data_IF_893135084214
#
_entry.id   IF_893135084214
#
_cell.length_a   1.000
_cell.length_b   1.000
_cell.length_c   1.000
_cell.angle_alpha   90.00
_cell.angle_beta   90.00
_cell.angle_gamma   90.00
#
_symmetry.space_group_name_H-M   'P 1'
#
loop_
_entity.id
_entity.type
_entity.pdbx_description
1 polymer ?
#
# COMPACT_ATOMS: atom_id res chain seq x y z
N UNK A 1 -2.68 17.56 -0.59
CA UNK A 1 -3.08 16.38 0.44
C UNK A 1 -3.81 16.56 1.92
N UNK A 2 -4.39 16.39 3.02
CA UNK A 2 -4.26 16.49 3.96
C UNK A 2 -4.72 15.60 5.06
N UNK A 3 -3.49 15.35 5.98
CA UNK A 3 -3.76 13.99 6.47
C UNK A 3 -5.25 13.67 7.17
N UNK A 4 -5.63 14.72 7.68
CA UNK A 4 -6.94 15.05 8.33
C UNK A 4 -7.93 14.12 7.74
N UNK A 5 -8.16 14.37 6.01
CA UNK A 5 -8.87 13.89 5.14
C UNK A 5 -9.27 12.23 5.13
N UNK A 6 -7.12 11.81 4.95
CA UNK A 6 -7.06 10.24 5.12
C UNK A 6 -7.46 9.41 6.56
N UNK A 7 -7.23 10.05 7.74
CA UNK A 7 -7.60 9.58 8.73
C UNK A 7 -9.59 9.88 8.57
N UNK A 8 -10.19 10.02 7.96
CA UNK A 8 -11.80 10.01 7.71
C UNK A 8 -12.13 8.77 6.53
N UNK A 9 -11.30 7.76 6.39
CA UNK A 9 -11.64 6.83 5.10
C UNK A 9 -12.38 6.24 5.97
N UNK A 10 -13.04 5.08 5.42
CA UNK A 10 -13.74 3.70 6.38
C UNK A 10 -12.55 3.09 6.69
N UNK A 11 -12.76 2.49 7.89
CA UNK A 11 -11.62 1.00 8.01
C UNK A 11 -11.93 0.18 7.21
N UNK A 12 -11.44 -0.87 6.61
CA UNK A 12 -11.89 -2.08 6.24
C UNK A 12 -12.05 -3.01 7.02
N UNK A 13 -12.28 -4.32 7.19
CA UNK A 13 -12.85 -5.20 8.00
C UNK A 13 -11.81 -5.49 8.37
N UNK A 14 -11.72 -6.13 9.60
CA UNK A 14 -10.57 -6.16 10.26
C UNK A 14 -9.52 -7.48 10.02
N UNK A 15 -10.43 -8.52 10.07
CA UNK A 15 -10.00 -9.96 9.42
C UNK A 15 -9.80 -9.76 7.79
N UNK A 16 -10.19 -8.73 6.78
CA UNK A 16 -10.13 -8.81 5.56
C UNK A 16 -8.81 -9.13 5.34
N UNK A 17 -8.23 -9.76 3.67
CA UNK A 17 -6.93 -9.10 3.27
C UNK A 17 -7.27 -8.73 1.60
N UNK A 18 -6.64 -7.83 1.23
CA UNK A 18 -6.75 -6.73 0.11
C UNK A 18 -5.35 -6.23 -0.68
N UNK A 19 -5.94 -6.29 -1.56
CA UNK A 19 -4.91 -6.37 -2.62
C UNK A 19 -4.43 -4.44 -2.82
N UNK A 20 -3.95 -3.90 -3.06
CA UNK A 20 -3.88 -2.34 -3.36
C UNK A 20 -2.78 -2.41 -4.61
N UNK A 21 -2.86 -1.53 -5.75
CA UNK A 21 -1.71 -0.84 -6.71
C UNK A 21 -0.04 -0.09 -5.48
N UNK A 22 -0.70 0.67 -4.89
CA UNK A 22 0.24 1.34 -3.82
C UNK A 22 -0.50 1.61 -2.67
N UNK A 23 0.44 1.73 -1.85
CA UNK A 23 -0.12 2.06 -0.56
C UNK A 23 0.45 3.28 0.34
N UNK A 24 0.00 3.70 1.34
CA UNK A 24 0.43 5.06 1.99
C UNK A 24 0.39 4.78 3.60
N UNK A 25 1.51 5.08 3.97
CA UNK A 25 1.74 4.92 5.82
C UNK A 25 1.75 6.83 6.37
N UNK A 26 0.51 6.96 7.19
CA UNK A 26 -0.03 8.00 8.16
C UNK A 26 0.37 8.05 9.67
N UNK A 27 0.83 8.70 10.27
CA UNK A 27 0.52 8.66 11.37
C UNK A 27 -1.15 8.72 12.22
N UNK A 28 -1.47 7.86 12.70
CA UNK A 28 -2.93 7.75 12.87
C UNK A 28 -2.74 9.01 14.19
N UNK A 29 -2.24 9.55 15.14
CA UNK A 29 -2.15 10.17 16.11
C UNK A 29 -2.10 9.57 17.33
N UNK A 30 -2.18 8.50 17.67
CA UNK A 30 -3.07 7.22 18.55
C UNK A 30 -1.19 6.66 18.78
N UNK A 31 -1.34 6.34 20.25
CA UNK A 31 -0.20 5.47 20.84
C UNK A 31 -0.40 4.32 20.99
N UNK A 32 0.02 3.03 20.88
CA UNK A 32 0.11 2.02 21.15
C UNK A 32 0.88 1.80 22.63
N UNK A 33 0.10 0.48 23.24
CA UNK A 33 0.59 0.46 24.81
C UNK A 33 2.01 0.25 24.72
N UNK A 34 2.51 -0.69 23.28
CA UNK A 34 4.11 -0.95 23.59
C UNK A 34 4.92 0.36 23.56
N UNK A 35 4.52 1.68 23.43
CA UNK A 35 5.27 2.45 23.76
C UNK A 35 5.32 3.74 22.15
N UNK A 36 5.15 2.90 20.91
CA UNK A 36 5.28 3.16 19.82
C UNK A 36 3.83 3.88 19.20
N UNK A 37 4.33 4.76 17.79
CA UNK A 37 2.85 5.26 17.03
C UNK A 37 2.06 4.29 16.27
N UNK A 38 0.54 4.33 16.58
CA UNK A 38 0.17 3.73 15.66
C UNK A 38 0.32 4.19 13.95
N UNK A 39 -0.14 3.68 13.51
CA UNK A 39 0.22 3.90 12.14
C UNK A 39 -1.40 3.43 11.33
N UNK A 40 -1.50 4.44 10.29
CA UNK A 40 -2.66 3.57 9.39
C UNK A 40 -2.19 3.39 8.11
N UNK A 41 -1.96 2.02 7.31
CA UNK A 41 -2.19 2.23 6.12
C UNK A 41 -3.18 2.22 5.36
N UNK A 42 -3.24 3.22 4.22
CA UNK A 42 -4.37 3.31 3.90
C UNK A 42 -3.93 2.84 2.03
N UNK A 43 -4.89 1.87 1.20
CA UNK A 43 -5.16 0.98 0.37
C UNK A 43 -4.93 2.12 -0.62
N UNK A 44 -4.35 2.25 -1.81
CA UNK A 44 -4.73 3.13 -2.98
C UNK A 44 -5.02 1.88 -4.03
N UNK A 45 -6.01 2.80 -5.08
CA UNK A 45 -6.15 1.89 -5.96
C UNK A 45 -6.27 3.13 -7.47
N UNK A 46 -5.22 2.71 -8.42
CA UNK A 46 -5.55 3.74 -9.21
C UNK A 46 -5.38 5.14 -9.41
N UNK A 47 -4.36 5.59 -8.48
CA UNK A 47 -3.84 6.63 -8.01
C UNK A 47 -5.55 6.96 -6.88
N UNK A 48 -6.43 6.90 -6.63
CA UNK A 48 -7.22 6.59 -5.89
C UNK A 48 -7.37 6.85 -4.39
N UNK A 49 -7.40 6.99 -2.90
CA UNK A 49 -7.23 6.64 -1.80
C UNK A 49 -8.74 6.04 -1.26
N UNK A 50 -8.57 4.43 -1.31
CA UNK A 50 -9.56 3.99 -0.96
C UNK A 50 -10.36 3.78 0.47
N UNK A 51 -9.60 3.32 1.26
CA UNK A 51 -9.58 3.12 2.67
C UNK A 51 -8.35 3.01 3.67
N UNK A 52 -8.48 2.75 5.09
CA UNK A 52 -7.92 2.67 5.80
C UNK A 52 -7.48 1.05 5.69
N UNK A 53 -6.76 0.62 4.94
CA UNK A 53 -6.59 -0.71 4.76
C UNK A 53 -6.09 -1.72 6.49
N UNK A 54 -5.06 -0.70 6.99
CA UNK A 54 -4.87 -1.56 8.33
C UNK A 54 -4.22 -0.45 9.50
N UNK A 55 -4.58 -1.24 10.77
CA UNK A 55 -3.68 -0.06 11.55
C UNK A 55 -3.14 -0.66 12.53
N UNK A 56 -1.89 -0.52 12.79
CA UNK A 56 -0.50 -1.11 13.35
C UNK A 56 0.80 -0.08 14.19
N UNK A 57 1.37 -0.68 14.84
CA UNK A 57 2.65 -0.03 15.31
C UNK A 57 3.84 -0.53 14.41
N UNK A 58 3.95 -1.70 13.90
CA UNK A 58 4.84 -2.37 13.14
C UNK A 58 4.51 -2.86 11.54
N UNK A 59 5.20 -3.18 10.44
CA UNK A 59 5.29 -3.61 9.28
C UNK A 59 6.05 -4.52 8.79
N UNK A 60 5.42 -5.90 8.71
CA UNK A 60 6.68 -6.36 8.43
C UNK A 60 6.37 -7.15 6.83
N UNK A 61 7.58 -6.82 5.85
CA UNK A 61 7.57 -7.25 4.61
C UNK A 61 7.98 -8.45 4.00
N UNK A 62 6.76 -9.02 3.11
CA UNK A 62 7.20 -10.09 2.64
C UNK A 62 7.67 -9.94 1.16
N UNK A 63 8.45 -10.08 0.79
CA UNK A 63 9.23 -9.93 -0.72
C UNK A 63 8.98 -11.38 -1.72
N UNK A 64 8.84 -11.03 -2.84
CA UNK A 64 8.65 -12.37 -3.54
C UNK A 64 10.80 -12.33 -3.61
N UNK A 65 11.31 -13.98 -3.76
CA UNK A 65 12.84 -14.09 -4.14
C UNK A 65 13.44 -13.61 -5.52
N UNK A 66 12.76 -13.25 -6.06
CA UNK A 66 13.35 -12.51 -7.41
C UNK A 66 13.05 -10.60 -7.37
N UNK A 67 12.75 -10.56 -6.49
CA UNK A 67 13.23 -8.59 -6.51
C UNK A 67 13.82 -7.77 -7.38
N UNK A 68 14.04 -7.82 -8.22
CA UNK A 68 14.56 -6.42 -8.79
C UNK A 68 15.43 -4.75 -8.17
N UNK A 69 16.22 -4.63 -8.40
CA UNK A 69 16.55 -2.91 -7.50
C UNK A 69 15.83 -2.17 -8.34
N UNK A 70 14.99 -1.38 -7.17
CA UNK A 70 14.22 -0.83 -7.55
C UNK A 70 12.55 -1.21 -7.76
N UNK A 71 12.09 -2.03 -7.50
CA UNK A 71 10.84 -2.60 -7.84
C UNK A 71 10.25 -2.24 -6.59
N UNK A 72 10.62 -2.24 -5.26
CA UNK A 72 9.74 -1.49 -3.82
C UNK A 72 10.72 -0.09 -4.62
N UNK A 73 9.72 0.75 -4.19
CA UNK A 73 10.03 2.28 -4.17
C UNK A 73 9.10 3.21 -3.00
N UNK A 74 9.56 3.95 -2.73
CA UNK A 74 8.51 4.94 -1.49
C UNK A 74 9.51 6.69 -2.27
N UNK A 75 7.95 7.35 -1.88
CA UNK A 75 8.38 8.81 -2.10
C UNK A 75 7.05 9.06 -0.93
N UNK A 76 6.76 10.73 -0.78
CA UNK A 76 6.15 11.12 0.01
C UNK A 76 5.41 12.49 -0.63
N UNK A 77 4.04 12.36 -0.04
CA UNK A 77 3.31 13.30 -0.87
C UNK A 77 3.71 15.00 0.17
N UNK A 78 3.68 15.93 -1.24
CA UNK A 78 3.80 17.40 -0.92
C UNK A 78 2.36 18.05 -0.18
N UNK A 79 2.46 18.43 0.48
CA UNK A 79 2.90 19.09 1.81
C UNK A 79 2.72 18.19 3.11
N UNK A 80 1.90 16.69 2.79
CA UNK A 80 1.52 16.17 3.87
C UNK A 80 2.81 15.33 4.40
N UNK A 81 3.37 15.35 3.46
CA UNK A 81 4.47 13.91 4.32
C UNK A 81 4.15 12.77 4.64
N UNK A 82 3.18 12.29 4.18
CA UNK A 82 2.76 11.25 4.12
C UNK A 82 3.73 10.14 3.23
N UNK A 83 4.15 9.19 3.83
CA UNK A 83 5.04 8.22 3.38
C UNK A 83 4.21 6.78 2.26
N UNK A 84 4.24 7.01 0.56
CA UNK A 84 4.00 6.15 -0.23
C UNK A 84 4.93 4.79 -0.75
N UNK A 85 4.27 4.12 -0.62
CA UNK A 85 4.85 2.72 -0.95
C UNK A 85 4.47 2.67 -2.35
N UNK A 86 5.47 2.11 -3.36
CA UNK A 86 4.53 1.77 -4.85
C UNK A 86 5.48 0.91 -5.48
N UNK A 87 5.05 0.27 -6.35
CA UNK A 87 5.91 -0.57 -7.87
C UNK A 87 5.32 -0.63 -9.01
N UNK A 88 6.10 -0.71 -9.66
CA UNK A 88 5.68 -1.11 -11.23
C UNK A 88 5.37 -2.24 -11.59
N UNK A 89 5.99 -3.45 -10.17
CA UNK A 89 5.72 -4.72 -11.00
C UNK A 89 5.30 -5.31 -9.83
N UNK A 90 4.58 -4.90 -8.53
CA UNK A 90 4.35 -5.28 -7.86
C UNK A 90 3.11 -4.58 -7.18
N UNK A 91 2.09 -5.52 -6.85
CA UNK A 91 0.34 -4.66 -5.88
C UNK A 91 1.15 -4.91 -4.42
N UNK A 92 0.36 -4.57 -3.78
CA UNK A 92 0.44 -4.85 -1.95
C UNK A 92 -0.85 -5.36 -1.54
N UNK A 93 -0.62 -6.63 -0.78
CA UNK A 93 -1.11 -7.81 -0.55
C UNK A 93 -1.47 -7.54 0.74
N UNK A 94 -1.74 -6.37 1.83
CA UNK A 94 -2.31 -6.10 3.15
C UNK A 94 -3.02 -7.17 3.94
N UNK A 95 -2.26 -7.83 5.09
CA UNK A 95 -2.76 -8.89 5.84
C UNK A 95 -4.23 -7.91 6.37
N UNK A 96 -4.30 -8.88 7.53
CA UNK A 96 -5.12 -8.67 8.65
C UNK A 96 -4.78 -7.15 9.50
N UNK A 97 -5.59 -6.40 9.95
CA UNK A 97 -4.81 -5.44 11.04
C UNK A 97 -4.81 -6.24 12.51
N UNK A 98 -3.19 -5.94 12.43
CA UNK A 98 -3.00 -6.62 14.09
C UNK A 98 -1.46 -5.27 14.27
N UNK A 99 -1.28 -5.44 15.49
CA UNK A 99 0.18 -5.07 16.09
C UNK A 99 0.98 -4.57 15.04
N UNK A 100 0.97 -6.15 14.19
CA UNK A 100 2.20 -6.56 13.41
C UNK A 100 1.61 -6.73 11.92
N UNK A 101 1.61 -5.45 10.97
CA UNK A 101 0.73 -5.94 9.71
C UNK A 101 1.80 -6.35 8.79
N UNK A 102 1.11 -7.81 8.12
CA UNK A 102 1.97 -8.85 6.99
C UNK A 102 1.40 -7.39 5.87
N UNK A 103 2.72 -7.08 5.25
CA UNK A 103 2.34 -6.81 3.72
C UNK A 103 2.98 -7.27 2.29
N UNK A 104 2.75 -8.01 2.22
CA UNK A 104 3.14 -8.78 0.84
C UNK A 104 3.14 -7.92 -0.68
N UNK A 105 4.42 -7.94 -1.26
CA UNK A 105 4.17 -7.99 -2.48
C UNK A 105 3.73 -9.19 -3.48
N UNK A 106 2.79 -8.69 -3.89
CA UNK A 106 2.11 -9.73 -5.07
C UNK A 106 2.77 -9.26 -6.71
N UNK A 107 2.64 -10.28 -7.95
CA UNK A 107 3.36 -9.80 -9.28
C UNK A 107 1.95 -8.76 -9.20
N UNK A 108 1.87 -7.76 -10.06
CA UNK A 108 0.84 -6.99 -11.09
C UNK A 108 0.86 -8.32 -11.79
N UNK A 109 -0.78 -8.86 -12.44
CA UNK A 109 -0.93 -9.65 -13.55
C UNK A 109 -0.35 -8.36 -14.59
N UNK A 110 0.33 -9.65 -15.79
CA UNK A 110 0.93 -9.06 -16.70
C UNK A 110 -0.17 -8.29 -17.74
N UNK A 111 0.03 -7.27 -18.13
CA UNK A 111 -0.65 -6.40 -18.99
C UNK A 111 -0.70 -7.33 -20.36
N UNK A 112 -1.73 -8.43 -20.98
CA UNK A 112 -1.14 -8.67 -22.20
C UNK A 112 -1.77 -7.27 -22.92
N UNK A 113 0.10 -7.24 -23.51
CA UNK A 113 -0.15 -6.65 -25.19
C UNK A 113 -1.05 -7.02 -25.87
N UNK A 114 -1.64 -6.31 -26.23
CA UNK A 114 -2.59 -6.32 -27.57
C UNK A 114 -1.22 -6.68 -28.80
N UNK A 115 -1.64 -7.73 -29.45
CA UNK A 115 -0.87 -8.38 -30.34
C UNK A 115 -0.56 -7.05 -31.33
N UNK A 116 -0.10 -6.60 -31.54
CA UNK A 116 0.33 -6.01 -32.92
C UNK A 116 -0.25 -6.40 -34.17
N UNK A 117 -1.31 -6.23 -34.51
CA UNK A 117 -1.52 -6.86 -36.16
C UNK A 117 -0.71 -5.95 -37.15
N UNK A 118 0.22 -6.60 -37.63
CA UNK A 118 1.54 -6.37 -38.20
C UNK A 118 0.69 -5.21 -39.10
N UNK A 119 0.91 -3.40 -39.27
CA UNK A 119 0.59 -2.96 -40.80
C UNK A 119 1.34 -3.37 -41.85
N UNK A 120 0.33 -4.31 -42.55
CA UNK A 120 1.27 -4.69 -43.59
C UNK A 120 1.08 -3.62 -44.51
N UNK A 121 2.52 -3.28 -45.20
CA UNK A 121 2.17 -2.11 -46.39
C UNK A 121 2.23 -2.45 -47.39
#
# INVERSE_FOLDING_TARGET
MKVSELKKLSHRNWNEIKVYDSICVINSGYKHDSGYAVMYIIGMISGTFIEIAASCDDIRWSFPNHMRKGDLQNDMFYQSGVLHYHSNRYNFEVGHSSSTVDVKLIHKPCKSYPSNKARSR
#
